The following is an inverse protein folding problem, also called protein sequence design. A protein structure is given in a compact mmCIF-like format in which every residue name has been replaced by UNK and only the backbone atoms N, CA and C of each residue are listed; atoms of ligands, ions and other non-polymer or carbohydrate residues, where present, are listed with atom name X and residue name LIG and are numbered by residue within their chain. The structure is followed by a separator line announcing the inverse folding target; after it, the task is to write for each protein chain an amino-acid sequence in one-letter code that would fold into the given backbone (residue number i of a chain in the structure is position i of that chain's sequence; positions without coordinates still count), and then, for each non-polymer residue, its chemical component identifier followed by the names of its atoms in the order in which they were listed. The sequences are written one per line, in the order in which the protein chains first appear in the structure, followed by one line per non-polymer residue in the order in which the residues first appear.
data_IF_019285043708
#
_entry.id   IF_019285043708
#
_cell.length_a   1.000
_cell.length_b   1.000
_cell.length_c   1.000
_cell.angle_alpha   90.00
_cell.angle_beta   90.00
_cell.angle_gamma   90.00
#
_symmetry.space_group_name_H-M   'P 1'
#
loop_
_entity.id
_entity.type
_entity.pdbx_description
1 polymer ?
#
# COMPACT_ATOMS: atom_id res chain seq x y z
N UNK A 1 19.75 -45.31 -35.02
CA UNK A 1 18.40 -44.73 -34.95
C UNK A 1 18.38 -44.05 -33.71
N UNK A 2 19.93 -43.56 -33.35
CA UNK A 2 20.04 -43.19 -32.02
C UNK A 2 20.43 -42.05 -31.89
N UNK A 3 20.61 -41.24 -32.90
CA UNK A 3 21.27 -39.60 -32.97
C UNK A 3 20.31 -38.59 -33.29
N UNK A 4 18.95 -39.59 -33.82
CA UNK A 4 17.69 -38.52 -33.67
C UNK A 4 17.17 -37.92 -32.14
N UNK A 5 17.77 -39.10 -31.41
CA UNK A 5 16.76 -38.74 -29.99
C UNK A 5 17.97 -37.77 -29.23
N UNK A 6 18.97 -37.92 -29.18
CA UNK A 6 19.78 -37.30 -28.48
C UNK A 6 19.73 -35.73 -29.00
N UNK A 7 19.92 -35.33 -30.77
CA UNK A 7 19.17 -33.97 -30.66
C UNK A 7 18.09 -33.52 -30.42
N UNK A 8 16.89 -34.45 -30.14
CA UNK A 8 15.14 -34.45 -29.56
C UNK A 8 16.10 -33.68 -28.09
N UNK A 9 16.25 -34.34 -27.25
CA UNK A 9 16.75 -34.16 -26.04
C UNK A 9 17.65 -32.86 -25.35
N UNK A 10 18.64 -32.67 -26.35
CA UNK A 10 19.51 -31.34 -26.46
C UNK A 10 18.89 -30.22 -26.80
N UNK A 11 17.70 -30.02 -27.93
CA UNK A 11 16.60 -29.37 -27.77
C UNK A 11 16.12 -28.86 -26.84
N UNK A 12 15.24 -29.91 -26.08
CA UNK A 12 14.31 -30.12 -24.90
C UNK A 12 15.03 -29.11 -23.93
N UNK A 13 16.38 -29.65 -23.78
CA UNK A 13 17.32 -29.08 -22.50
C UNK A 13 17.32 -27.61 -22.77
N UNK A 14 17.72 -27.51 -23.95
CA UNK A 14 18.16 -25.62 -24.38
C UNK A 14 16.67 -24.91 -23.90
N UNK A 15 15.44 -25.23 -24.60
CA UNK A 15 14.18 -24.59 -24.17
C UNK A 15 13.87 -25.27 -22.58
N UNK A 16 14.27 -25.81 -22.00
CA UNK A 16 13.83 -25.52 -20.47
C UNK A 16 14.87 -24.68 -19.69
N UNK A 17 15.74 -24.65 -20.16
CA UNK A 17 17.04 -23.05 -20.12
C UNK A 17 16.25 -21.97 -19.99
N UNK A 18 15.48 -21.77 -20.62
CA UNK A 18 14.32 -20.51 -21.05
C UNK A 18 13.12 -20.42 -20.37
N UNK A 19 13.16 -21.25 -19.75
CA UNK A 19 11.85 -20.83 -18.16
C UNK A 19 12.40 -20.54 -17.66
N UNK A 20 12.46 -19.02 -17.61
CA UNK A 20 12.79 -17.90 -16.30
C UNK A 20 11.99 -18.88 -15.05
N UNK A 21 11.95 -18.80 -13.78
CA UNK A 21 11.93 -20.01 -12.70
C UNK A 21 10.27 -19.64 -12.37
N UNK A 22 9.51 -20.58 -12.03
CA UNK A 22 7.77 -20.14 -11.86
C UNK A 22 7.95 -18.67 -10.77
N UNK A 23 9.39 -18.77 -10.12
CA UNK A 23 9.39 -17.71 -8.95
C UNK A 23 9.30 -16.53 -9.90
N UNK A 24 9.70 -16.42 -10.40
CA UNK A 24 10.00 -14.99 -11.05
C UNK A 24 8.95 -14.47 -12.64
N UNK A 25 8.30 -15.11 -12.57
CA UNK A 25 7.30 -15.13 -13.36
C UNK A 25 6.12 -14.92 -12.27
N UNK A 26 5.54 -15.08 -11.52
CA UNK A 26 5.30 -14.96 -10.40
C UNK A 26 5.45 -13.43 -9.44
N UNK A 27 6.59 -13.41 -9.29
CA UNK A 27 6.99 -11.91 -8.89
C UNK A 27 6.63 -10.66 -10.42
N UNK A 28 6.84 -11.39 -11.50
CA UNK A 28 6.29 -9.97 -12.47
C UNK A 28 4.54 -9.74 -12.53
N UNK A 29 3.81 -10.78 -11.94
CA UNK A 29 2.35 -11.07 -12.14
C UNK A 29 2.09 -10.67 -10.34
N UNK A 30 2.74 -10.45 -9.46
CA UNK A 30 2.38 -10.17 -8.21
C UNK A 30 2.80 -8.32 -8.10
N UNK A 31 3.97 -8.09 -9.12
CA UNK A 31 4.08 -7.07 -9.28
C UNK A 31 3.35 -5.84 -10.14
N UNK A 32 2.61 -6.50 -10.45
CA UNK A 32 0.93 -5.67 -11.94
C UNK A 32 -0.08 -6.10 -10.84
N UNK A 33 0.09 -6.67 -9.63
CA UNK A 33 -0.84 -6.36 -8.76
C UNK A 33 -1.02 -4.97 -7.79
N UNK A 34 -2.09 -4.83 -8.27
CA UNK A 34 -2.46 -3.47 -6.82
C UNK A 34 -2.27 -3.65 -5.92
N UNK A 35 -1.15 -4.45 -4.64
CA UNK A 35 -1.57 -4.74 -3.95
C UNK A 35 0.10 -4.46 -3.18
N UNK A 36 0.21 -3.73 -2.40
CA UNK A 36 1.53 -4.00 -1.54
C UNK A 36 2.19 -5.44 -1.35
N UNK A 37 3.39 -4.95 -1.64
CA UNK A 37 4.30 -6.55 -1.31
C UNK A 37 4.24 -6.99 -0.08
N UNK A 38 3.92 -8.36 -0.37
CA UNK A 38 3.01 -9.11 0.86
C UNK A 38 4.42 -10.44 1.71
N UNK A 39 4.40 -10.44 2.89
CA UNK A 39 5.44 -11.34 3.24
C UNK A 39 4.54 -13.08 3.15
N UNK A 40 5.14 -13.77 2.57
CA UNK A 40 4.46 -15.08 2.57
C UNK A 40 5.06 -16.09 3.60
N UNK A 41 5.88 -15.85 4.64
CA UNK A 41 6.59 -16.47 5.40
C UNK A 41 5.97 -15.79 6.86
N UNK A 42 5.15 -14.61 6.55
CA UNK A 42 4.15 -14.32 8.23
C UNK A 42 3.70 -15.45 9.21
N UNK A 43 3.85 -15.48 10.00
CA UNK A 43 3.39 -16.61 10.72
C UNK A 43 2.22 -15.86 11.94
N UNK A 44 2.52 -13.98 11.87
CA UNK A 44 1.15 -13.77 12.42
C UNK A 44 0.32 -12.48 11.64
N UNK A 45 -1.14 -12.51 11.67
CA UNK A 45 -1.70 -11.65 10.40
C UNK A 45 -1.41 -10.31 10.23
N UNK A 46 -0.76 -9.67 11.65
CA UNK A 46 -0.26 -8.50 11.72
C UNK A 46 1.08 -8.48 10.76
N UNK A 47 2.12 -9.60 10.72
CA UNK A 47 3.29 -9.46 9.43
C UNK A 47 3.38 -9.90 8.03
N UNK A 48 1.97 -10.11 7.86
CA UNK A 48 1.76 -9.99 6.31
C UNK A 48 2.09 -9.02 5.27
N UNK A 49 1.21 -7.91 5.99
CA UNK A 49 2.01 -6.98 5.42
C UNK A 49 2.55 -6.05 6.23
N UNK A 50 4.14 -5.63 6.40
CA UNK A 50 4.67 -5.03 6.86
C UNK A 50 4.58 -3.76 7.02
N UNK A 51 4.41 -2.74 8.07
CA UNK A 51 4.11 -1.36 7.89
C UNK A 51 5.02 -0.36 6.90
N UNK A 52 6.51 -0.70 6.75
CA UNK A 52 7.87 -0.49 5.86
C UNK A 52 7.35 -0.63 4.39
N UNK A 53 6.49 -1.91 4.15
CA UNK A 53 5.96 -2.17 2.93
C UNK A 53 5.12 -1.43 2.56
N UNK A 54 4.35 -1.06 3.15
CA UNK A 54 2.99 -0.12 3.24
C UNK A 54 3.58 1.45 2.85
N UNK A 55 3.95 1.65 3.48
CA UNK A 55 4.60 3.41 3.51
C UNK A 55 5.98 3.09 3.89
N UNK A 56 6.65 3.88 2.76
CA UNK A 56 8.41 4.24 3.17
C UNK A 56 8.96 4.96 4.28
N UNK A 57 10.04 4.30 4.41
CA UNK A 57 10.55 5.15 5.77
C UNK A 57 10.60 6.14 5.71
N UNK A 58 10.97 7.00 4.90
CA UNK A 58 11.16 8.13 4.42
C UNK A 58 9.97 9.22 4.46
N UNK A 59 8.82 8.83 3.74
CA UNK A 59 7.34 9.30 4.66
C UNK A 59 7.14 9.20 5.99
N UNK A 60 7.04 7.69 6.33
CA UNK A 60 7.02 8.02 8.23
C UNK A 60 7.51 8.77 8.82
N UNK A 61 8.64 9.12 8.80
CA UNK A 61 9.57 10.31 9.03
C UNK A 61 8.85 11.58 9.05
N UNK A 62 8.30 11.77 8.31
CA UNK A 62 7.84 13.11 7.78
C UNK A 62 6.31 12.98 8.87
N UNK A 63 5.79 12.07 8.77
CA UNK A 63 4.40 12.24 9.52
C UNK A 63 5.03 12.67 11.36
N UNK A 64 4.41 13.36 11.55
CA UNK A 64 4.35 13.70 13.24
C UNK A 64 3.21 13.72 13.41
N UNK A 65 2.99 13.16 14.72
CA UNK A 65 1.76 12.68 16.00
C UNK A 65 1.86 13.87 16.78
N UNK A 66 3.09 14.77 17.45
CA UNK A 66 2.67 15.52 18.32
C UNK A 66 1.93 16.46 18.09
N UNK A 67 1.12 17.11 17.49
CA UNK A 67 -0.11 18.48 17.35
C UNK A 67 -0.95 17.58 17.35
N UNK A 68 -1.67 16.40 16.93
CA UNK A 68 -2.62 15.63 17.78
C UNK A 68 -2.59 15.09 19.07
N UNK A 69 -1.84 15.05 20.03
CA UNK A 69 -1.41 14.50 21.28
C UNK A 69 -1.66 15.55 22.04
N UNK A 70 -1.12 16.99 21.24
CA UNK A 70 -1.14 18.06 22.29
C UNK A 70 -2.45 18.74 22.14
N UNK A 71 -3.29 19.05 20.81
CA UNK A 71 -4.61 19.62 21.00
C UNK A 71 -5.40 19.02 21.16
N UNK A 72 -6.65 19.51 21.89
CA UNK A 72 -7.93 18.85 22.48
C UNK A 72 -8.67 18.91 21.20
N UNK A 73 -9.68 17.61 21.97
CA UNK A 73 -10.68 16.77 20.85
C UNK A 73 -11.06 18.14 19.91
N UNK A 74 -11.69 18.65 19.96
CA UNK A 74 -12.23 19.45 19.02
C UNK A 74 -11.28 20.65 17.94
N UNK A 75 -10.21 20.20 18.18
CA UNK A 75 -9.34 20.79 17.08
C UNK A 75 -8.27 20.07 16.84
N UNK A 76 -8.73 18.91 16.37
CA UNK A 76 -7.89 17.55 16.05
C UNK A 76 -8.51 17.16 14.61
N UNK A 77 -9.58 17.15 14.25
CA UNK A 77 -10.43 17.12 13.10
C UNK A 77 -9.71 17.94 12.34
N UNK A 78 -9.62 19.17 12.32
CA UNK A 78 -8.80 20.44 11.48
C UNK A 78 -7.48 20.17 11.01
N UNK A 79 -6.83 19.01 11.68
CA UNK A 79 -5.42 19.40 11.79
C UNK A 79 -5.08 18.20 10.48
N UNK A 80 -6.59 17.23 10.33
CA UNK A 80 -6.18 16.23 9.27
C UNK A 80 -6.43 16.90 7.89
N UNK A 81 -5.54 16.14 6.95
CA UNK A 81 -5.78 16.81 5.55
C UNK A 81 -7.29 16.43 4.87
N UNK A 82 -7.63 15.39 5.06
CA UNK A 82 -9.44 14.94 4.89
C UNK A 82 -10.05 15.12 6.07
N UNK A 83 -11.00 15.76 6.39
CA UNK A 83 -11.60 16.05 7.32
C UNK A 83 -13.79 15.35 7.12
N UNK A 84 -13.46 15.08 5.79
CA UNK A 84 -15.04 14.33 5.76
C UNK A 84 -14.98 13.18 5.87
N UNK A 85 -14.28 12.31 6.30
CA UNK A 85 -14.55 10.83 7.00
C UNK A 85 -14.75 10.92 8.48
N UNK A 86 -15.99 10.28 8.28
CA UNK A 86 -16.43 9.84 9.79
C UNK A 86 -15.65 8.97 10.84
N UNK A 87 -15.13 7.72 9.90
CA UNK A 87 -14.78 6.99 10.15
C UNK A 87 -12.91 7.41 10.73
N UNK A 88 -12.13 8.34 10.30
CA UNK A 88 -11.13 8.64 10.47
C UNK A 88 -11.06 9.57 11.76
N UNK A 89 -12.19 10.27 12.16
CA UNK A 89 -12.56 11.41 13.09
C UNK A 89 -13.12 10.36 14.25
N UNK A 90 -13.59 9.04 14.11
CA UNK A 90 -14.16 8.25 15.55
C UNK A 90 -12.75 7.67 15.68
N UNK A 91 -12.43 6.77 14.47
CA UNK A 91 -10.71 6.21 15.41
C UNK A 91 -10.14 7.31 15.90
N UNK A 92 -9.87 8.24 15.09
CA UNK A 92 -8.85 9.31 16.11
C UNK A 92 -9.01 9.69 17.51
N UNK A 93 -10.72 9.89 17.78
CA UNK A 93 -11.08 9.95 19.33
C UNK A 93 -10.40 8.80 19.92
N UNK A 94 -11.06 7.61 19.55
CA UNK A 94 -11.11 6.42 20.22
C UNK A 94 -9.47 6.15 20.62
N UNK A 95 -8.41 6.60 19.38
CA UNK A 95 -7.00 6.14 20.39
C UNK A 95 -6.57 7.40 20.83
N UNK A 96 -6.87 8.43 20.58
CA UNK A 96 -7.02 9.54 21.84
C UNK A 96 -7.04 9.81 23.10
N UNK A 97 -8.17 8.94 23.61
CA UNK A 97 -8.83 8.60 24.11
C UNK A 97 -8.81 7.98 24.99
N UNK A 98 -7.75 6.61 24.75
CA UNK A 98 -6.88 5.56 25.24
C UNK A 98 -5.98 6.44 26.24
N UNK A 99 -5.75 5.77 27.61
CA UNK A 99 -4.71 5.79 28.22
C UNK A 99 -3.32 6.00 27.85
N UNK A 100 -3.11 5.56 26.69
CA UNK A 100 -1.88 5.57 26.19
C UNK A 100 -2.05 5.67 24.49
N UNK A 101 -1.62 7.12 24.01
CA UNK A 101 -2.23 7.20 22.60
C UNK A 101 -1.21 6.56 21.79
N UNK A 102 -1.47 5.52 20.82
CA UNK A 102 -0.54 4.79 20.12
C UNK A 102 0.08 5.97 19.27
N UNK A 103 1.66 6.33 19.06
CA UNK A 103 1.73 7.21 18.29
C UNK A 103 2.20 6.50 16.57
N UNK A 104 2.20 5.66 16.99
CA UNK A 104 2.25 4.56 14.91
C UNK A 104 0.60 4.68 14.89
N UNK A 105 -0.17 4.21 15.62
CA UNK A 105 -1.59 4.17 14.68
C UNK A 105 -2.45 5.98 14.39
N UNK A 106 -1.50 6.82 15.28
CA UNK A 106 -2.34 8.39 14.72
C UNK A 106 -1.27 8.38 13.62
N UNK A 107 0.11 8.06 13.40
CA UNK A 107 0.64 8.08 12.32
C UNK A 107 -0.16 7.46 10.81
N UNK A 108 -0.58 6.39 11.40
CA UNK A 108 -1.24 5.32 10.13
C UNK A 108 -2.50 5.81 9.48
N UNK A 109 -2.79 6.71 10.34
CA UNK A 109 -4.46 7.13 10.27
C UNK A 109 -4.48 8.58 9.73
N UNK A 110 -2.91 9.51 9.95
CA UNK A 110 -2.90 10.34 8.98
C UNK A 110 -2.35 10.38 7.89
N UNK A 111 -1.91 8.89 7.59
CA UNK A 111 -1.25 8.39 6.11
C UNK A 111 -2.69 8.25 5.18
N UNK A 112 -3.79 7.55 5.59
CA UNK A 112 -4.78 7.03 5.27
C UNK A 112 -5.45 8.41 4.78
N UNK A 113 -5.76 9.14 5.95
CA UNK A 113 -6.59 10.72 5.60
C UNK A 113 -5.64 11.20 4.19
N UNK A 114 -3.99 11.44 3.76
CA UNK A 114 -3.71 11.66 3.04
C UNK A 114 -3.82 11.15 1.68
N UNK A 115 -4.14 9.74 1.96
CA UNK A 115 -4.39 8.45 0.58
C UNK A 115 -5.91 9.00 0.13
N UNK A 116 -6.71 9.51 1.26
CA UNK A 116 -8.20 9.67 0.82
C UNK A 116 -8.20 11.16 0.23
N UNK A 117 -7.68 11.89 0.64
CA UNK A 117 -7.39 13.13 -0.27
C UNK A 117 -6.97 13.06 -1.51
N UNK A 118 -5.85 12.05 -1.62
CA UNK A 118 -4.99 12.03 -2.40
C UNK A 118 -5.99 11.50 -3.66
N UNK A 119 -7.04 10.32 -3.29
CA UNK A 119 -8.01 9.86 -4.22
C UNK A 119 -8.97 10.25 -4.71
N UNK A 120 -9.29 11.74 -3.12
CA UNK A 120 -10.59 12.53 -3.90
C UNK A 120 -10.19 13.49 -5.40
N UNK A 121 -8.96 14.42 -4.97
CA UNK A 121 -8.34 15.17 -5.88
C UNK A 121 -8.03 13.97 -7.57
N UNK A 122 -7.87 12.77 -7.37
CA UNK A 122 -7.47 12.76 -8.45
C UNK A 122 -8.89 11.69 -9.33
N UNK A 123 -10.24 11.63 -8.36
CA UNK A 123 -11.39 11.29 -8.88
C UNK A 123 -11.56 12.59 -9.59
N UNK A 124 -11.88 13.95 -8.89
CA UNK A 124 -11.60 14.85 -9.43
C UNK A 124 -11.19 15.57 -10.76
N UNK A 125 -9.92 15.53 -11.09
CA UNK A 125 -9.02 15.42 -12.19
C UNK A 125 -9.43 14.26 -13.21
N UNK A 126 -9.56 13.31 -12.88
CA UNK A 126 -10.54 12.21 -14.30
C UNK A 126 -12.10 13.05 -14.40
N UNK A 127 -12.96 13.01 -13.72
CA UNK A 127 -14.21 14.34 -13.83
C UNK A 127 -13.61 15.21 -14.82
N UNK A 128 -13.24 16.07 -14.44
CA UNK A 128 -12.64 17.16 -15.78
C UNK A 128 -12.02 16.87 -16.85
N UNK A 129 -11.74 15.86 -17.16
CA UNK A 129 -10.59 14.83 -18.48
C UNK A 129 -12.06 14.69 -19.03
N UNK A 130 -13.04 13.64 -18.14
CA UNK A 130 -14.50 13.24 -18.98
C UNK A 130 -15.56 14.54 -19.60
N UNK A 131 -15.89 15.15 -18.97
CA UNK A 131 -16.10 16.29 -19.42
C UNK A 131 -15.92 17.23 -20.76
N UNK A 132 -14.69 17.68 -20.11
CA UNK A 132 -13.09 18.12 -21.85
C UNK A 132 -13.86 17.79 -22.83
N UNK A 133 -13.56 16.31 -22.97
CA UNK A 133 -13.65 15.62 -24.19
C UNK A 133 -15.05 15.14 -24.48
N UNK A 134 -16.11 15.67 -23.88
CA UNK A 134 -17.58 15.98 -24.69
C UNK A 134 -17.82 17.26 -25.25
N UNK A 135 -17.01 18.27 -24.92
CA UNK A 135 -17.19 19.57 -26.27
C UNK A 135 -16.55 19.24 -27.49
#
# INVERSE_FOLDING_TARGET
METVVDHLQESIQKSTQALLSKEEAQATADSTRLVPPYNAEATVPSEVYPLHNIIPETEWKTLSEAPFVVVGQNQRIPLLPFQRSKWINQHLHSICDSSSPGKTNIKILQYIAYMMLFWQLATQSNLGQVLCKRS
#
